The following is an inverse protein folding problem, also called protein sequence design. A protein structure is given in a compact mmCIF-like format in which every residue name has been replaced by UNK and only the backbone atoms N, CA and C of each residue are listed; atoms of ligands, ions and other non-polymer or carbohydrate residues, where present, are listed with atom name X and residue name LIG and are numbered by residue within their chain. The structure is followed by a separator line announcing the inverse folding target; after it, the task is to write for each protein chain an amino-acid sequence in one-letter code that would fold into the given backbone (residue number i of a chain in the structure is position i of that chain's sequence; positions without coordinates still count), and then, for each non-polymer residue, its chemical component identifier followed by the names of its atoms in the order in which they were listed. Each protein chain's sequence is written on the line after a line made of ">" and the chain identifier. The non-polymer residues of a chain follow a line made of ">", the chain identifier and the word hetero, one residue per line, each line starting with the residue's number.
data_IF_298618479192
#
_entry.id   IF_298618479192
#
_cell.length_a   1.000
_cell.length_b   1.000
_cell.length_c   1.000
_cell.angle_alpha   90.00
_cell.angle_beta   90.00
_cell.angle_gamma   90.00
#
_symmetry.space_group_name_H-M   'P 1'
#
loop_
_entity.id
_entity.type
_entity.pdbx_description
1 polymer ?
#
# COMPACT_ATOMS: atom_id res chain seq x y z
N UNK A 1 -26.72 -25.54 4.64
CA UNK A 1 -26.61 -26.28 2.71
C UNK A 1 -25.61 -25.28 2.27
N UNK A 2 -24.21 -25.65 2.12
CA UNK A 2 -23.09 -25.04 1.36
C UNK A 2 -22.87 -25.14 0.24
N UNK A 3 -23.28 -24.08 -0.33
CA UNK A 3 -23.25 -23.53 -1.76
C UNK A 3 -21.84 -23.76 -2.29
N UNK A 4 -21.61 -24.64 -2.37
CA UNK A 4 -20.16 -24.70 -3.56
C UNK A 4 -19.59 -24.16 -4.70
N UNK A 5 -20.08 -22.64 -4.60
CA UNK A 5 -19.38 -21.55 -5.75
C UNK A 5 -18.29 -22.02 -6.38
N UNK A 6 -18.11 -22.71 -7.13
CA UNK A 6 -16.91 -22.43 -8.30
C UNK A 6 -16.37 -21.27 -8.57
N UNK A 7 -15.15 -21.12 -8.40
CA UNK A 7 -14.72 -19.95 -9.08
C UNK A 7 -15.03 -19.34 -10.73
N UNK A 8 -15.02 -18.59 -10.93
CA UNK A 8 -15.16 -18.52 -12.14
C UNK A 8 -13.78 -18.25 -13.18
N UNK A 9 -14.22 -19.18 -14.35
CA UNK A 9 -13.20 -19.55 -15.15
C UNK A 9 -12.25 -20.09 -14.97
N UNK A 10 -12.73 -21.23 -13.77
CA UNK A 10 -11.64 -22.22 -13.04
C UNK A 10 -11.50 -23.17 -13.90
N UNK A 11 -11.92 -23.82 -14.96
CA UNK A 11 -12.35 -24.78 -15.89
C UNK A 11 -11.12 -24.43 -17.20
N UNK A 12 -10.86 -22.91 -17.21
CA UNK A 12 -10.14 -22.45 -18.40
C UNK A 12 -8.81 -22.06 -18.01
N UNK A 13 -8.12 -22.80 -18.77
CA UNK A 13 -6.37 -22.85 -18.97
C UNK A 13 -5.78 -21.43 -18.60
N UNK A 14 -6.47 -20.54 -19.09
CA UNK A 14 -6.23 -18.95 -18.57
C UNK A 14 -6.37 -18.44 -17.41
N UNK A 15 -7.16 -18.94 -16.89
CA UNK A 15 -7.45 -18.48 -14.81
C UNK A 15 -6.59 -17.98 -14.23
N UNK A 16 -5.30 -18.69 -14.15
CA UNK A 16 -4.22 -17.54 -13.33
C UNK A 16 -4.45 -16.20 -14.24
N UNK A 17 -4.35 -16.01 -15.56
CA UNK A 17 -3.95 -15.00 -16.16
C UNK A 17 -5.40 -13.82 -15.28
N UNK A 18 -6.37 -13.81 -15.20
CA UNK A 18 -7.53 -13.50 -14.93
C UNK A 18 -7.72 -13.12 -13.30
N UNK A 19 -7.29 -14.35 -12.39
CA UNK A 19 -6.30 -13.84 -11.23
C UNK A 19 -5.49 -12.75 -11.01
N UNK A 20 -4.29 -12.51 -11.92
CA UNK A 20 -3.67 -11.80 -12.24
C UNK A 20 -4.06 -10.45 -12.42
N UNK A 21 -5.21 -10.24 -13.18
CA UNK A 21 -5.95 -8.92 -13.32
C UNK A 21 -6.27 -8.56 -12.60
N UNK A 22 -6.92 -9.02 -11.48
CA UNK A 22 -7.93 -9.00 -10.74
C UNK A 22 -6.81 -8.40 -9.27
N UNK A 23 -5.59 -9.13 -9.20
CA UNK A 23 -5.00 -8.50 -7.99
C UNK A 23 -3.79 -6.91 -8.72
N UNK A 24 -4.05 -7.02 -10.53
CA UNK A 24 -3.37 -5.83 -10.85
C UNK A 24 -4.61 -4.49 -10.66
N UNK A 25 -5.70 -4.86 -10.60
CA UNK A 25 -6.78 -3.75 -10.42
C UNK A 25 -6.73 -3.40 -8.94
N UNK A 26 -6.34 -4.56 -7.84
CA UNK A 26 -6.17 -3.80 -6.25
C UNK A 26 -4.53 -3.10 -6.14
N UNK A 27 -3.62 -3.32 -6.87
CA UNK A 27 -1.93 -3.01 -6.62
C UNK A 27 -2.57 -1.65 -7.46
N UNK A 28 -3.00 -1.39 -8.91
CA UNK A 28 -3.29 0.23 -9.26
C UNK A 28 -3.93 0.99 -8.88
N UNK A 29 -5.09 0.15 -7.72
CA UNK A 29 -5.83 1.34 -7.22
C UNK A 29 -5.59 1.88 -5.99
N UNK A 30 -4.55 1.19 -5.44
CA UNK A 30 -3.44 1.57 -3.95
C UNK A 30 -2.72 2.26 -4.32
N UNK A 31 -1.93 2.38 -5.49
CA UNK A 31 -0.70 3.20 -6.55
C UNK A 31 -1.49 4.38 -6.67
N UNK A 32 -2.13 4.33 -7.69
CA UNK A 32 -2.93 5.53 -7.91
C UNK A 32 -3.42 6.37 -7.19
N UNK A 33 -4.00 5.81 -5.89
CA UNK A 33 -4.68 6.54 -4.74
C UNK A 33 -3.68 7.45 -4.32
N UNK A 34 -2.74 6.75 -3.76
CA UNK A 34 -1.52 7.66 -2.97
C UNK A 34 -0.75 8.45 -3.76
N UNK A 35 -0.72 8.35 -5.28
CA UNK A 35 -0.09 9.42 -5.84
C UNK A 35 -0.88 10.51 -6.64
N UNK A 36 -2.25 10.43 -7.09
CA UNK A 36 -3.14 11.35 -6.88
C UNK A 36 -3.20 12.03 -5.77
N UNK A 37 -2.88 11.68 -4.55
CA UNK A 37 -3.08 12.74 -2.94
C UNK A 37 -2.22 13.26 -3.06
N UNK A 38 -0.92 12.84 -3.37
CA UNK A 38 0.14 14.20 -3.44
C UNK A 38 -0.65 15.68 -4.15
N UNK A 39 -1.08 15.30 -5.26
CA UNK A 39 -1.42 16.68 -5.88
C UNK A 39 -2.58 16.99 -5.58
N UNK A 40 -3.38 16.49 -4.57
CA UNK A 40 -4.44 17.07 -4.19
C UNK A 40 -4.44 17.78 -2.99
N UNK A 41 -3.04 17.93 -1.91
CA UNK A 41 -2.57 18.22 -1.22
C UNK A 41 -2.74 19.74 -0.68
N UNK A 42 -2.44 20.77 -1.63
CA UNK A 42 -2.60 22.19 -1.72
C UNK A 42 -4.05 22.47 -1.99
N UNK A 43 -4.79 22.20 -2.15
CA UNK A 43 -5.98 22.39 -2.62
C UNK A 43 -6.86 21.78 -1.58
N UNK A 44 -6.63 20.39 -0.61
CA UNK A 44 -7.39 19.88 0.78
C UNK A 44 -7.11 21.07 1.85
N UNK A 45 -5.51 21.47 1.41
CA UNK A 45 -4.81 22.73 2.57
C UNK A 45 -6.08 24.04 2.69
N UNK A 46 -5.88 24.33 1.16
CA UNK A 46 -7.12 25.76 0.87
C UNK A 46 -8.18 25.70 1.38
N UNK A 47 -8.43 24.31 1.53
CA UNK A 47 -10.15 24.55 1.86
C UNK A 47 -10.61 24.29 3.12
N UNK A 48 -9.49 23.60 3.32
CA UNK A 48 -9.53 23.17 5.29
C UNK A 48 -8.72 24.42 6.10
N UNK A 49 -8.74 25.63 5.11
CA UNK A 49 -8.07 26.78 6.22
C UNK A 49 -6.92 26.13 7.03
N UNK A 50 -5.73 25.13 6.77
CA UNK A 50 -4.66 24.56 7.52
C UNK A 50 -3.47 24.86 7.72
N UNK A 51 -2.72 24.76 9.48
CA UNK A 51 -1.32 25.29 8.60
C UNK A 51 -0.41 24.36 8.68
N UNK A 52 0.64 24.55 7.85
CA UNK A 52 1.31 23.97 7.61
C UNK A 52 1.99 22.62 7.84
N UNK A 53 1.86 22.51 9.48
CA UNK A 53 2.35 21.45 10.16
C UNK A 53 1.23 20.47 9.92
N UNK A 54 0.32 20.50 9.80
CA UNK A 54 -1.10 19.75 9.93
C UNK A 54 -1.18 18.93 7.85
N UNK A 55 -0.66 19.47 7.23
CA UNK A 55 -1.32 19.18 5.81
C UNK A 55 -0.33 17.63 5.88
N UNK A 56 1.08 17.74 6.40
CA UNK A 56 1.31 16.39 6.16
C UNK A 56 1.32 15.18 6.85
N UNK A 57 0.04 15.49 7.74
CA UNK A 57 -0.77 14.42 8.65
C UNK A 57 -1.53 14.00 7.36
N UNK A 58 -2.14 14.10 6.36
CA UNK A 58 -3.19 13.13 5.91
C UNK A 58 -2.40 12.38 4.64
N UNK A 59 -1.06 12.89 4.36
CA UNK A 59 -0.44 11.76 3.56
C UNK A 59 -0.12 10.62 4.27
N UNK A 60 1.20 11.53 5.65
CA UNK A 60 1.56 10.40 6.76
C UNK A 60 0.68 9.37 7.43
N UNK A 61 -0.70 10.05 8.06
CA UNK A 61 -1.50 9.28 8.43
C UNK A 61 -1.69 7.77 7.55
N UNK A 62 -1.85 7.87 5.89
CA UNK A 62 -1.94 6.72 4.88
C UNK A 62 -0.65 5.56 5.25
N UNK A 63 0.62 6.60 4.78
CA UNK A 63 1.89 5.61 4.78
C UNK A 63 2.42 4.96 6.15
N UNK A 64 1.67 5.73 7.28
CA UNK A 64 1.92 4.85 8.56
C UNK A 64 1.09 4.18 8.86
N UNK A 65 -0.20 4.11 8.80
CA UNK A 65 -0.87 2.87 8.98
C UNK A 65 -0.74 2.00 7.98
N UNK A 66 -0.52 2.10 6.54
CA UNK A 66 -0.04 1.33 5.88
C UNK A 66 1.42 0.39 6.14
N UNK A 67 2.19 0.78 6.63
CA UNK A 67 4.05 0.74 7.22
C UNK A 67 3.52 -0.36 8.27
N UNK A 68 2.84 0.38 9.32
CA UNK A 68 2.55 -0.45 10.59
C UNK A 68 1.77 -2.05 10.11
N UNK A 69 0.53 -1.77 9.63
CA UNK A 69 -0.38 -2.97 9.72
C UNK A 69 -0.05 -3.86 8.41
N UNK A 70 0.61 -3.80 7.16
CA UNK A 70 0.96 -4.50 6.35
C UNK A 70 1.29 -6.38 6.45
N UNK A 71 2.14 -6.06 7.91
CA UNK A 71 3.13 -7.41 8.54
C UNK A 71 2.12 -8.03 8.93
N UNK A 72 1.00 -7.48 10.09
CA UNK A 72 -0.26 -7.83 10.28
C UNK A 72 -1.32 -8.52 9.64
N UNK A 73 -1.21 -7.89 8.45
CA UNK A 73 -2.37 -8.01 7.43
C UNK A 73 -2.13 -9.59 6.97
N UNK A 74 -0.64 -9.96 6.53
CA UNK A 74 0.14 -10.67 6.21
C UNK A 74 -0.58 -12.13 7.09
N UNK A 75 -0.10 -11.77 8.57
CA UNK A 75 -0.34 -12.86 9.31
C UNK A 75 -1.31 -13.26 9.06
N UNK A 76 -2.64 -12.50 9.15
CA UNK A 76 -3.93 -12.42 9.49
C UNK A 76 -4.82 -13.11 8.13
N UNK A 77 -4.13 -12.66 7.01
CA UNK A 77 -4.39 -13.47 5.85
C UNK A 77 -3.91 -15.17 5.85
N UNK A 78 -3.25 -15.01 6.33
CA UNK A 78 -2.48 -16.83 6.86
C UNK A 78 -3.11 -17.63 7.81
N UNK A 79 -4.10 -16.80 8.99
CA UNK A 79 -4.83 -17.26 9.27
C UNK A 79 -6.40 -17.47 9.12
N UNK A 80 -6.79 -16.77 8.18
CA UNK A 80 -8.13 -16.26 8.15
C UNK A 80 -8.38 -16.48 6.47
N UNK A 81 -7.21 -16.71 5.26
CA UNK A 81 -7.35 -17.39 4.14
C UNK A 81 -6.83 -16.13 3.09
N UNK A 82 -6.09 -15.68 2.16
CA UNK A 82 -5.91 -14.63 1.52
C UNK A 82 -6.92 -14.18 1.06
N UNK A 83 -7.52 -15.04 0.03
CA UNK A 83 -8.21 -14.61 -0.74
C UNK A 83 -9.70 -14.01 0.05
N UNK A 84 -10.21 -14.05 1.65
CA UNK A 84 -11.21 -13.39 1.81
C UNK A 84 -10.93 -11.58 2.39
N UNK A 85 -9.12 -12.13 2.98
CA UNK A 85 -8.47 -11.33 3.47
C UNK A 85 -8.19 -9.89 2.37
N UNK A 86 -8.03 -10.06 0.96
CA UNK A 86 -8.09 -9.27 -0.21
C UNK A 86 -9.30 -8.60 -0.67
N UNK A 87 -10.31 -9.77 -0.50
CA UNK A 87 -11.75 -8.86 -1.00
C UNK A 87 -11.99 -8.24 0.08
N UNK A 88 -11.53 -8.64 1.39
CA UNK A 88 -12.40 -7.81 2.43
C UNK A 88 -11.60 -6.45 2.47
N UNK A 89 -9.94 -6.07 1.69
CA UNK A 89 -9.42 -5.55 1.37
C UNK A 89 -9.82 -3.95 0.51
N UNK A 90 -10.32 -4.47 -0.64
CA UNK A 90 -11.46 -3.91 -1.38
C UNK A 90 -12.43 -3.27 -0.78
N UNK A 91 -13.46 -3.76 -0.15
CA UNK A 91 -14.35 -3.65 0.60
C UNK A 91 -14.31 -2.54 1.40
N UNK A 92 -12.86 -2.58 2.35
CA UNK A 92 -12.88 -1.51 3.21
C UNK A 92 -12.07 -0.80 2.43
N UNK A 93 -11.24 -0.69 1.68
CA UNK A 93 -10.64 0.35 0.69
C UNK A 93 -11.92 1.64 -0.11
N UNK A 94 -12.64 0.51 -0.61
CA UNK A 94 -14.08 1.52 -1.15
C UNK A 94 -14.51 2.38 -0.13
N UNK A 95 -15.00 1.70 1.49
CA UNK A 95 -15.65 2.71 2.24
C UNK A 95 -14.92 3.48 2.35
N UNK A 96 -13.47 2.97 2.82
CA UNK A 96 -12.63 3.90 3.38
C UNK A 96 -12.54 5.83 2.28
N UNK A 97 -12.50 4.69 1.35
CA UNK A 97 -11.90 6.37 -0.22
C UNK A 97 -13.43 7.02 -0.29
N UNK A 98 -14.80 6.19 0.02
CA UNK A 98 -15.91 7.05 -0.20
C UNK A 98 -16.00 7.76 1.21
N UNK A 99 -15.68 7.41 2.37
CA UNK A 99 -15.39 8.43 3.83
C UNK A 99 -14.80 9.57 2.98
N UNK A 100 -13.25 9.64 2.84
CA UNK A 100 -12.84 10.50 2.37
C UNK A 100 -13.41 11.48 1.50
N UNK A 101 -14.31 10.94 0.48
CA UNK A 101 -14.93 11.94 -0.82
C UNK A 101 -16.34 12.62 0.32
N UNK A 102 -16.57 11.82 1.61
CA UNK A 102 -17.72 12.96 2.05
C UNK A 102 -17.18 13.94 2.95
N UNK A 103 -15.76 13.80 3.53
CA UNK A 103 -15.11 14.43 4.75
C UNK A 103 -15.79 15.54 4.61
N UNK A 104 -15.87 16.32 5.36
CA UNK A 104 -16.33 17.77 5.88
C UNK A 104 -15.21 18.31 6.85
N UNK A 105 -14.59 17.25 7.65
CA UNK A 105 -13.83 18.10 8.31
C UNK A 105 -12.10 17.57 7.97
N UNK A 106 -10.96 17.85 8.29
CA UNK A 106 -9.50 17.48 8.40
C UNK A 106 -9.48 16.01 9.28
N UNK A 107 -10.27 16.32 10.32
CA UNK A 107 -9.99 14.86 11.32
C UNK A 107 -10.63 13.68 10.93
N UNK A 108 -11.88 13.84 10.23
CA UNK A 108 -12.82 12.99 9.69
C UNK A 108 -12.17 12.83 8.33
N UNK A 109 -11.66 13.15 7.64
CA UNK A 109 -10.38 12.80 6.43
C UNK A 109 -9.41 11.84 7.28
N UNK A 110 -8.61 12.48 7.79
CA UNK A 110 -7.45 11.49 8.50
C UNK A 110 -8.08 9.97 9.10
N UNK A 111 -9.16 10.26 9.69
CA UNK A 111 -9.57 8.52 10.13
C UNK A 111 -10.05 8.08 8.76
N UNK A 112 -10.63 8.65 7.83
CA UNK A 112 -10.80 8.05 6.64
C UNK A 112 -9.94 7.20 6.36
N UNK A 113 -8.59 8.05 6.10
CA UNK A 113 -7.59 7.91 4.93
C UNK A 113 -7.12 6.48 6.01
N UNK A 114 -7.30 6.34 7.23
CA UNK A 114 -6.84 5.31 8.30
C UNK A 114 -7.45 3.85 8.00
N UNK A 115 -9.03 3.96 7.67
CA UNK A 115 -9.60 2.97 7.17
C UNK A 115 -9.46 2.48 6.06
N UNK A 116 -9.37 3.82 4.67
CA UNK A 116 -8.85 3.23 3.38
C UNK A 116 -7.32 2.79 3.49
N UNK A 117 -5.79 3.17 4.11
CA UNK A 117 -4.44 2.46 4.25
C UNK A 117 -5.10 0.61 4.93
N UNK A 118 -6.17 0.87 6.02
CA UNK A 118 -6.48 -0.90 6.53
C UNK A 118 -6.39 -1.54 4.84
N UNK A 119 -8.01 -0.99 4.22
CA UNK A 119 -8.09 -1.94 3.42
C UNK A 119 -6.81 -2.12 2.24
N UNK A 120 -5.96 -0.52 1.68
CA UNK A 120 -4.60 -1.16 1.15
C UNK A 120 -3.33 -1.68 1.45
N UNK A 121 -3.94 -1.89 3.06
CA UNK A 121 -2.93 -2.72 3.29
C UNK A 121 -3.11 -4.33 3.62
N UNK A 122 -4.44 -4.43 3.74
CA UNK A 122 -4.99 -5.36 3.04
C UNK A 122 -4.64 -6.11 1.20
N UNK A 123 -4.50 -5.72 0.59
CA UNK A 123 -4.54 -5.57 -0.58
C UNK A 123 -3.17 -5.84 -1.08
N UNK A 124 -2.20 -5.23 -0.40
CA UNK A 124 -0.84 -5.04 -0.58
C UNK A 124 -0.15 -6.15 -0.05
N UNK A 125 -0.94 -6.65 1.39
CA UNK A 125 0.09 -7.98 1.62
C UNK A 125 -0.60 -9.18 1.13
N UNK A 126 -1.41 -9.11 0.29
CA UNK A 126 -2.24 -10.39 -0.16
C UNK A 126 -1.82 -10.63 -1.98
N UNK A 127 -1.70 -9.50 -2.69
CA UNK A 127 -1.32 -9.76 -3.99
C UNK A 127 -0.39 -10.39 -4.15
N UNK A 128 0.84 -10.21 -3.80
CA UNK A 128 2.18 -10.80 -4.14
C UNK A 128 1.86 -12.48 -3.91
N UNK A 129 1.18 -12.73 -2.86
CA UNK A 129 0.95 -14.13 -2.15
C UNK A 129 -0.02 -15.13 -2.76
N UNK A 130 -0.62 -14.00 -3.50
CA UNK A 130 -2.50 -14.72 -4.39
C UNK A 130 -1.31 -15.42 -5.59
N UNK A 131 -0.99 -14.53 -6.33
CA UNK A 131 0.35 -14.79 -7.62
C UNK A 131 0.94 -15.93 -7.87
N UNK A 132 1.52 -15.89 -5.94
CA UNK A 132 2.60 -17.13 -5.51
C UNK A 132 2.12 -18.13 -5.67
N UNK A 133 0.91 -18.65 -5.13
CA UNK A 133 -0.36 -19.61 -5.02
C UNK A 133 -1.13 -19.98 -6.42
N UNK A 134 -0.56 -19.00 -7.18
CA UNK A 134 -1.81 -19.38 -8.50
C UNK A 134 -1.03 -19.68 -10.12
N UNK A 135 0.21 -19.17 -9.95
CA UNK A 135 1.32 -18.89 -11.27
C UNK A 135 2.08 -20.27 -10.44
N UNK A 136 2.71 -21.08 -11.71
CA UNK A 136 3.89 -22.14 -11.85
C UNK A 136 4.92 -21.59 -11.41
N UNK A 137 6.52 -22.07 -11.22
CA UNK A 137 7.40 -21.40 -10.84
C UNK A 137 8.00 -20.64 -12.06
N UNK A 138 8.34 -20.74 -12.95
CA UNK A 138 8.83 -20.44 -14.39
C UNK A 138 7.88 -19.14 -14.97
N UNK A 139 6.64 -19.15 -14.68
CA UNK A 139 6.14 -18.06 -14.66
C UNK A 139 6.21 -16.59 -13.93
N UNK A 140 6.63 -16.99 -12.32
CA UNK A 140 6.29 -16.34 -11.61
C UNK A 140 6.95 -14.91 -11.16
N UNK A 141 8.25 -14.79 -11.86
CA UNK A 141 9.01 -13.92 -12.11
C UNK A 141 7.94 -12.67 -13.03
N UNK A 142 8.07 -13.56 -14.37
CA UNK A 142 7.10 -12.43 -15.16
C UNK A 142 5.63 -11.87 -14.51
N UNK A 143 4.86 -12.90 -13.42
CA UNK A 143 3.86 -12.03 -12.61
C UNK A 143 3.66 -11.28 -11.98
N UNK A 144 4.86 -11.26 -11.25
CA UNK A 144 5.49 -10.07 -9.88
C UNK A 144 5.87 -9.27 -10.78
N UNK A 145 6.94 -9.32 -11.70
CA UNK A 145 6.98 -8.10 -12.62
C UNK A 145 5.80 -7.52 -13.24
N UNK A 146 5.04 -7.97 -14.36
CA UNK A 146 3.92 -7.36 -14.37
C UNK A 146 3.24 -6.64 -12.92
N UNK A 147 3.01 -7.13 -12.38
CA UNK A 147 2.42 -6.29 -10.66
C UNK A 147 3.27 -5.25 -10.75
N UNK A 148 4.86 -5.50 -10.31
CA UNK A 148 5.45 -4.16 -10.29
C UNK A 148 5.47 -3.08 -11.45
N UNK A 149 5.28 -3.91 -12.47
CA UNK A 149 5.24 -2.69 -13.55
C UNK A 149 3.80 -1.47 -13.23
N UNK A 150 3.00 -2.39 -12.87
CA UNK A 150 1.44 -1.86 -13.20
C UNK A 150 1.48 -1.02 -11.96
N UNK A 151 2.08 -0.88 -10.80
CA UNK A 151 1.99 -0.39 -9.81
C UNK A 151 2.61 1.38 -10.26
N UNK A 152 3.88 1.01 -10.39
CA UNK A 152 5.04 2.02 -11.28
C UNK A 152 4.31 3.15 -11.92
N UNK A 153 3.05 2.57 -12.88
CA UNK A 153 2.95 3.25 -14.05
C UNK A 153 1.49 3.73 -13.45
N UNK A 154 1.25 3.08 -12.68
CA UNK A 154 -0.26 3.76 -11.72
C UNK A 154 0.25 4.57 -10.70
N UNK A 155 1.47 4.35 -10.39
CA UNK A 155 2.39 5.91 -9.48
C UNK A 155 2.55 7.09 -10.50
N UNK A 156 3.11 6.74 -11.59
CA UNK A 156 3.77 8.11 -12.82
C UNK A 156 2.28 8.38 -13.31
N UNK A 157 1.23 7.83 -13.50
CA UNK A 157 -0.14 8.59 -14.43
C UNK A 157 -0.73 9.17 -13.16
N UNK A 158 -0.55 9.49 -12.14
CA UNK A 158 -1.37 9.24 -10.56
C UNK A 158 -1.46 11.15 -10.86
N UNK A 159 -0.29 11.90 -10.90
CA UNK A 159 -0.46 13.31 -11.01
C UNK A 159 -1.36 13.87 -12.25
N UNK A 160 -1.54 13.22 -13.61
CA UNK A 160 -1.75 13.97 -14.94
C UNK A 160 -3.50 13.34 -14.34
N UNK A 161 -3.88 12.51 -13.58
CA UNK A 161 -5.16 11.80 -13.77
C UNK A 161 -6.03 12.52 -12.21
N UNK A 162 -4.89 12.69 -11.44
CA UNK A 162 -5.90 13.84 -10.29
C UNK A 162 -5.65 15.10 -10.77
N UNK A 163 -4.92 15.68 -11.56
CA UNK A 163 -4.94 16.84 -11.81
C UNK A 163 -6.40 17.22 -13.07
N UNK A 164 -6.28 16.20 -14.25
CA UNK A 164 -7.52 16.31 -14.78
C UNK A 164 -8.87 15.99 -13.47
N UNK A 165 -8.93 14.89 -12.47
CA UNK A 165 -10.12 14.88 -12.08
C UNK A 165 -10.25 16.10 -11.29
N UNK A 166 -9.44 16.99 -10.19
CA UNK A 166 -10.09 18.01 -10.28
C UNK A 166 -10.49 19.45 -11.16
N UNK A 167 -9.53 19.10 -12.12
CA UNK A 167 -9.90 20.30 -13.29
C UNK A 167 -11.38 20.43 -14.25
N UNK A 168 -11.43 18.62 -14.09
CA UNK A 168 -12.68 18.70 -14.93
C UNK A 168 -14.23 18.85 -13.52
N UNK A 169 -13.91 19.03 -12.82
CA UNK A 169 -14.56 19.06 -11.56
C UNK A 169 -16.04 18.48 -11.61
N UNK A 170 -15.96 17.00 -12.00
CA UNK A 170 -17.25 16.72 -12.14
C UNK A 170 -18.31 16.45 -10.92
N UNK A 171 -19.36 17.08 -11.28
CA UNK A 171 -20.43 16.75 -10.69
C UNK A 171 -20.42 17.77 -9.18
N UNK A 172 -19.45 18.91 -9.49
CA UNK A 172 -19.14 20.32 -8.73
C UNK A 172 -18.47 19.03 -7.35
N UNK A 173 -17.99 18.50 -7.65
CA UNK A 173 -17.21 17.49 -5.99
C UNK A 173 -15.36 18.48 -6.31
N UNK A 174 -15.16 18.95 -6.61
CA UNK A 174 -14.03 19.56 -7.00
C UNK A 174 -12.61 18.45 -6.75
N UNK A 175 -12.31 18.52 -5.25
CA UNK A 175 -11.23 17.74 -5.18
C UNK A 175 -12.03 16.46 -4.28
N UNK A 176 -12.90 16.40 -3.89
CA UNK A 176 -13.49 15.10 -3.78
C UNK A 176 -13.60 13.76 -5.02
N UNK A 177 -13.92 14.56 -6.19
CA UNK A 177 -13.33 12.91 -7.30
C UNK A 177 -12.49 12.48 -7.38
N UNK A 178 -11.02 12.81 -6.59
CA UNK A 178 -10.06 12.13 -6.56
C UNK A 178 -10.21 11.01 -5.63
N UNK A 179 -11.13 10.74 -4.46
CA UNK A 179 -11.69 9.83 -3.64
C UNK A 179 -12.49 8.87 -4.18
N UNK A 180 -13.74 9.50 -5.10
CA UNK A 180 -14.58 9.06 -5.81
C UNK A 180 -14.00 8.23 -7.04
N UNK A 181 -13.47 8.38 -7.70
CA UNK A 181 -12.85 7.37 -8.58
C UNK A 181 -12.47 5.86 -8.20
N UNK A 182 -11.95 5.73 -6.84
CA UNK A 182 -11.59 4.42 -6.04
C UNK A 182 -13.11 3.71 -5.75
N UNK A 183 -13.48 4.22 -6.07
CA UNK A 183 -15.53 3.61 -5.38
C UNK A 183 -15.78 2.43 -6.28
N UNK A 184 -16.09 3.18 -7.82
CA UNK A 184 -16.42 2.31 -8.67
C UNK A 184 -15.51 1.29 -8.76
N UNK A 185 -13.94 1.64 -8.78
CA UNK A 185 -12.59 0.26 -9.23
C UNK A 185 -13.17 -0.80 -7.95
N UNK A 186 -13.09 -0.09 -6.84
CA UNK A 186 -13.30 -0.91 -5.88
C UNK A 186 -14.62 -1.85 -5.63
N UNK A 187 -15.58 -1.29 -5.95
CA UNK A 187 -17.35 -2.47 -5.98
C UNK A 187 -16.48 -3.25 -7.26
N UNK A 188 -15.98 -2.88 -8.73
CA UNK A 188 -15.50 -3.81 -9.32
C UNK A 188 -14.43 -5.23 -9.21
N UNK A 189 -13.55 -4.66 -8.46
CA UNK A 189 -12.44 -5.37 -8.06
C UNK A 189 -12.95 -5.95 -6.85
N UNK A 190 -13.67 -5.87 -5.98
CA UNK A 190 -14.58 -6.70 -4.54
C UNK A 190 -15.34 -8.04 -5.70
N UNK A 191 -16.33 -7.28 -6.48
CA UNK A 191 -16.77 -8.29 -7.45
C UNK A 191 -15.80 -9.60 -8.39
N UNK A 192 -14.97 -8.59 -9.22
CA UNK A 192 -13.99 -9.42 -9.35
C UNK A 192 -13.18 -10.70 -8.45
N UNK A 193 -13.09 -9.80 -7.41
CA UNK A 193 -12.12 -10.68 -6.44
C UNK A 193 -12.82 -11.66 -5.70
N UNK A 194 -14.07 -11.75 -5.39
CA UNK A 194 -15.04 -12.44 -4.83
C UNK A 194 -15.25 -13.48 -6.19
N UNK A 195 -15.57 -13.54 -7.53
CA UNK A 195 -15.73 -14.13 -8.39
C UNK A 195 -14.62 -15.05 -8.96
N UNK A 196 -13.56 -14.52 -8.85
CA UNK A 196 -12.88 -15.15 -10.27
C UNK A 196 -11.46 -15.65 -9.03
N UNK A 197 -10.73 -15.42 -7.83
CA UNK A 197 -9.78 -15.95 -7.20
C UNK A 197 -10.51 -16.90 -6.62
N UNK A 198 -9.03 -17.66 -6.51
CA UNK A 198 -9.38 -19.20 -5.99
C UNK A 198 -9.71 -19.37 -4.32
N UNK A 199 -10.30 -20.21 -3.70
CA UNK A 199 -10.82 -19.90 -2.36
C UNK A 199 -9.70 -20.75 -1.54
N UNK A 200 -10.08 -20.17 -0.63
CA UNK A 200 -9.02 -20.06 0.57
C UNK A 200 -9.21 -21.91 1.04
N UNK A 201 -7.99 -22.70 1.29
CA UNK A 201 -8.02 -23.97 1.72
C UNK A 201 -8.70 -23.79 3.29
N UNK A 202 -9.24 -24.90 3.72
CA UNK A 202 -9.45 -24.88 5.20
C UNK A 202 -8.08 -24.56 5.82
N UNK A 203 -7.77 -23.85 6.11
CA UNK A 203 -6.58 -23.75 7.46
C UNK A 203 -6.78 -24.81 8.64
N UNK A 204 -6.48 -25.92 8.49
CA UNK A 204 -6.49 -26.99 9.68
C UNK A 204 -6.24 -26.49 11.35
N UNK A 205 -5.49 -25.80 11.32
CA UNK A 205 -4.69 -25.33 12.60
C UNK A 205 -5.31 -23.83 13.03
N UNK A 206 -6.12 -23.46 14.29
CA UNK A 206 -6.14 -22.91 14.96
C UNK A 206 -4.89 -22.02 15.80
N UNK A 207 -4.07 -21.37 14.89
CA UNK A 207 -3.28 -20.52 15.11
C UNK A 207 -3.34 -19.53 16.11
N UNK A 208 -3.14 -18.68 17.28
CA UNK A 208 -3.47 -17.86 18.39
C UNK A 208 -2.34 -16.38 17.80
N UNK A 209 -3.37 -15.32 17.41
CA UNK A 209 -2.95 -14.68 17.28
C UNK A 209 -1.80 -13.82 18.03
N UNK A 210 -0.92 -13.00 17.81
CA UNK A 210 0.11 -12.95 19.03
C UNK A 210 -0.42 -11.35 18.85
N UNK A 211 -0.87 -10.64 19.39
CA UNK A 211 -1.35 -9.89 20.18
C UNK A 211 -0.18 -8.68 21.12
N UNK A 212 0.52 -9.24 21.71
CA UNK A 212 2.22 -8.87 21.63
C UNK A 212 2.84 -8.07 21.25
N UNK A 213 3.36 -9.34 20.15
CA UNK A 213 4.69 -8.77 19.26
C UNK A 213 3.84 -7.68 18.17
N UNK A 214 2.59 -7.96 17.93
CA UNK A 214 1.94 -7.04 16.97
C UNK A 214 1.70 -5.90 17.10
N UNK A 215 0.96 -6.05 18.31
CA UNK A 215 1.09 -4.30 19.29
C UNK A 215 2.54 -3.90 19.71
N UNK A 216 4.25 -4.53 20.21
CA UNK A 216 5.03 -3.92 20.28
C UNK A 216 6.01 -3.47 18.96
N UNK A 217 5.40 -4.61 18.02
CA UNK A 217 5.79 -4.23 16.03
C UNK A 217 5.12 -2.83 15.77
N UNK A 218 4.04 -2.87 15.81
CA UNK A 218 3.43 -1.34 15.46
C UNK A 218 3.40 -0.62 16.34
N UNK A 219 4.31 -0.38 17.48
CA UNK A 219 4.30 0.95 18.72
C UNK A 219 6.00 1.15 17.97
N UNK A 220 6.76 -0.18 17.82
CA UNK A 220 8.17 0.75 17.15
C UNK A 220 8.33 1.05 15.99
N UNK A 221 7.30 0.81 14.71
CA UNK A 221 7.29 1.13 13.57
C UNK A 221 6.50 2.42 13.76
N UNK A 222 5.59 2.92 14.29
CA UNK A 222 4.85 4.16 14.88
C UNK A 222 6.05 5.23 15.40
N UNK A 223 6.79 5.13 16.25
CA UNK A 223 7.94 5.79 16.68
C UNK A 223 8.97 6.11 15.87
N UNK A 224 9.54 5.03 15.30
CA UNK A 224 10.63 5.02 14.14
C UNK A 224 9.99 6.27 12.82
N UNK A 225 8.76 5.52 12.03
CA UNK A 225 8.38 6.76 11.36
C UNK A 225 8.24 8.04 11.36
N UNK A 226 7.48 8.23 12.95
CA UNK A 226 7.41 9.60 13.32
C UNK A 226 8.64 10.68 13.61
N UNK A 227 9.86 9.72 14.26
CA UNK A 227 11.20 9.98 14.31
C UNK A 227 12.16 10.76 12.72
N UNK A 228 11.54 9.66 11.96
CA UNK A 228 11.88 10.24 10.31
C UNK A 228 11.46 10.98 10.24
N UNK A 229 10.05 11.51 9.98
CA UNK A 229 9.66 11.81 9.22
C UNK A 229 9.52 13.55 10.65
N UNK A 230 9.39 13.72 11.71
CA UNK A 230 9.49 15.07 12.35
C UNK A 230 10.83 15.51 12.19
N UNK A 231 11.98 14.75 12.40
CA UNK A 231 13.31 14.71 12.64
C UNK A 231 13.73 16.04 12.09
N UNK A 232 13.24 16.05 10.58
CA UNK A 232 13.98 17.30 9.99
C UNK A 232 12.99 18.88 10.50
N UNK A 233 12.12 18.71 11.11
CA UNK A 233 11.35 20.00 11.10
C UNK A 233 11.53 19.61 13.12
N UNK A 234 12.02 19.17 13.80
CA UNK A 234 12.22 19.37 15.02
C UNK A 234 13.99 19.17 15.77
N UNK A 235 14.47 18.53 14.34
CA UNK A 235 15.64 18.76 14.79
C UNK A 235 16.17 17.36 14.84
N UNK A 236 17.22 16.37 14.64
CA UNK A 236 17.59 15.12 15.39
C UNK A 236 17.87 15.12 16.93
N UNK A 237 18.37 16.36 16.93
CA UNK A 237 19.02 16.47 18.45
C UNK A 237 17.88 16.62 19.18
N UNK A 238 17.08 17.34 19.10
CA UNK A 238 15.75 17.41 19.46
C UNK A 238 15.39 16.11 20.86
N UNK A 239 15.24 16.99 21.62
CA UNK A 239 14.92 15.63 23.14
C UNK A 239 13.71 14.66 22.51
N UNK A 240 12.37 15.20 21.65
CA UNK A 240 11.16 14.19 21.55
C UNK A 240 11.70 13.49 20.17
N UNK A 241 12.71 13.79 19.63
CA UNK A 241 13.62 12.36 18.19
C UNK A 241 13.69 11.93 18.87
N UNK A 242 14.96 11.77 20.00
CA UNK A 242 15.75 11.19 20.99
C UNK A 242 14.75 10.21 21.51
N UNK A 243 13.70 10.57 22.33
CA UNK A 243 12.85 9.52 22.86
C UNK A 243 12.27 8.96 21.84
N UNK A 244 11.50 9.09 21.03
CA UNK A 244 10.88 8.76 19.68
C UNK A 244 11.97 6.93 18.93
N UNK A 245 13.15 7.58 18.77
CA UNK A 245 14.33 6.50 18.89
C UNK A 245 14.20 5.87 19.74
N UNK A 246 14.28 6.32 21.09
CA UNK A 246 14.27 5.17 22.41
C UNK A 246 13.33 4.27 22.34
N UNK A 247 12.06 5.16 22.23
CA UNK A 247 10.64 4.05 22.18
C UNK A 247 10.73 2.73 21.25
N UNK A 248 10.99 3.35 20.27
CA UNK A 248 11.61 2.26 18.65
C UNK A 248 12.32 1.35 19.25
N UNK A 249 13.62 1.40 20.09
CA UNK A 249 14.69 0.72 20.16
C UNK A 249 14.17 -0.08 21.48
N UNK A 250 13.36 0.15 22.27
CA UNK A 250 12.53 -0.62 23.20
C UNK A 250 11.79 -1.54 22.92
N UNK A 251 10.90 -1.04 22.05
CA UNK A 251 9.16 -1.99 21.72
C UNK A 251 10.16 -2.62 20.86
N UNK A 252 11.00 -2.45 19.80
CA UNK A 252 11.47 -2.68 18.35
C UNK A 252 12.46 -4.71 19.44
N UNK A 253 12.90 -4.11 20.41
CA UNK A 253 13.64 -5.13 21.22
C UNK A 253 12.80 -6.21 21.95
N UNK A 254 11.81 -5.64 22.44
CA UNK A 254 10.45 -6.31 22.99
C UNK A 254 9.73 -7.15 21.78
N UNK A 255 9.48 -6.73 20.91
CA UNK A 255 9.47 -7.35 19.72
C UNK A 255 9.87 -8.59 19.09
N UNK A 256 11.62 -8.31 19.16
CA UNK A 256 12.24 -9.60 18.70
C UNK A 256 12.08 -10.64 19.92
N UNK A 257 12.30 -10.49 21.31
CA UNK A 257 12.57 -11.08 22.04
C UNK A 257 11.00 -11.85 22.30
N UNK A 258 10.09 -11.44 22.07
CA UNK A 258 8.44 -11.93 22.05
C UNK A 258 8.73 -13.16 20.88
N UNK A 259 8.69 -12.72 19.80
CA UNK A 259 8.53 -13.59 18.30
C UNK A 259 9.67 -14.22 18.43
N UNK A 260 10.84 -14.01 19.22
CA UNK A 260 11.76 -15.52 19.00
C UNK A 260 11.28 -16.50 19.96
N UNK A 261 10.42 -16.17 20.83
CA UNK A 261 9.67 -17.67 21.62
C UNK A 261 8.52 -17.82 21.44
N UNK A 262 7.61 -17.03 20.32
CA UNK A 262 6.32 -17.10 20.21
C UNK A 262 6.34 -18.44 19.35
N UNK A 263 4.92 -19.20 19.68
CA UNK A 263 5.23 -20.47 18.35
C UNK A 263 4.82 -20.09 16.98
N UNK A 264 3.79 -18.98 16.87
CA UNK A 264 3.38 -18.89 15.66
C UNK A 264 4.00 -17.13 15.31
N UNK A 265 5.18 -17.03 15.19
CA UNK A 265 5.65 -16.16 14.83
C UNK A 265 4.83 -15.14 13.45
N UNK A 266 4.85 -14.02 13.48
CA UNK A 266 4.81 -12.98 12.59
C UNK A 266 5.87 -12.92 10.83
N UNK A 267 7.26 -12.92 11.93
CA UNK A 267 7.84 -13.01 11.50
C UNK A 267 9.04 -14.29 11.78
N UNK A 268 9.44 -15.49 10.88
CA UNK A 268 10.17 -16.23 11.20
C UNK A 268 11.64 -15.59 11.38
N UNK A 269 12.53 -15.77 11.52
CA UNK A 269 13.73 -15.18 11.92
C UNK A 269 14.79 -16.14 11.19
N UNK A 270 14.43 -17.59 11.45
CA UNK A 270 14.68 -18.28 10.36
C UNK A 270 15.04 -18.62 9.24
N UNK A 271 14.35 -17.80 8.51
CA UNK A 271 14.31 -17.41 7.15
C UNK A 271 15.64 -16.55 6.66
N UNK A 272 15.78 -15.30 7.48
CA UNK A 272 17.09 -14.20 7.44
C UNK A 272 18.23 -15.40 7.93
N UNK A 273 18.47 -16.61 7.86
CA UNK A 273 19.63 -17.10 8.12
C UNK A 273 20.08 -17.75 6.50
N UNK A 274 19.38 -17.58 5.81
CA UNK A 274 19.49 -18.14 4.51
C UNK A 274 19.83 -16.91 3.28
N UNK A 275 20.96 -16.81 3.01
CA UNK A 275 21.70 -16.46 2.19
C UNK A 275 20.70 -15.43 0.88
N UNK A 276 19.83 -16.75 0.46
CA UNK A 276 19.05 -16.55 -0.58
C UNK A 276 17.97 -15.35 -0.05
N UNK A 277 17.60 -15.89 0.90
CA UNK A 277 16.31 -14.83 1.16
C UNK A 277 17.05 -13.43 1.70
N UNK A 278 18.10 -13.13 2.15
CA UNK A 278 18.36 -12.35 3.20
C UNK A 278 18.78 -11.09 2.09
N UNK A 279 19.80 -11.55 1.08
CA UNK A 279 20.12 -10.99 -0.31
C UNK A 279 19.24 -10.34 -0.82
N UNK A 280 18.05 -10.96 -1.18
CA UNK A 280 16.94 -10.78 -2.01
C UNK A 280 15.89 -10.02 -1.25
N UNK A 281 16.26 -9.79 0.38
CA UNK A 281 15.90 -8.76 0.83
C UNK A 281 16.39 -7.55 0.54
N UNK A 282 17.67 -7.26 1.41
CA UNK A 282 18.24 -6.37 1.24
C UNK A 282 18.65 -5.85 -0.62
N UNK A 283 18.68 -6.33 -1.75
CA UNK A 283 18.35 -6.35 -2.97
C UNK A 283 17.52 -5.88 -3.32
N UNK A 284 16.16 -5.88 -2.73
CA UNK A 284 14.69 -5.52 -3.06
C UNK A 284 14.69 -4.43 -2.22
N UNK A 285 15.64 -4.50 -0.96
CA UNK A 285 15.12 -2.95 -0.49
C UNK A 285 16.00 -1.64 -1.16
N UNK A 286 17.12 -2.08 -1.50
CA UNK A 286 18.08 -1.15 -2.60
C UNK A 286 17.61 -0.52 -3.46
N UNK A 287 17.23 -1.29 -4.69
CA UNK A 287 16.17 -1.95 -5.65
C UNK A 287 14.44 -0.72 -5.69
N UNK A 288 14.22 -0.36 -4.52
CA UNK A 288 13.37 0.70 -3.82
C UNK A 288 13.66 1.88 -3.83
N UNK A 289 14.48 2.17 -2.44
CA UNK A 289 15.70 3.09 -2.17
C UNK A 289 15.54 3.96 -3.70
N UNK A 290 16.41 2.95 -4.50
CA UNK A 290 16.69 3.87 -5.79
C UNK A 290 15.38 4.37 -6.90
N UNK A 291 14.45 3.15 -7.06
CA UNK A 291 13.29 3.74 -8.06
C UNK A 291 12.39 4.65 -7.13
N UNK A 292 12.37 4.86 -5.64
CA UNK A 292 11.54 6.12 -5.60
C UNK A 292 12.72 7.47 -5.05
N UNK A 293 13.85 7.47 -5.04
CA UNK A 293 14.85 7.91 -5.60
C UNK A 293 14.62 8.49 -6.61
N UNK A 294 14.83 7.70 -7.48
CA UNK A 294 14.77 8.23 -9.06
C UNK A 294 13.45 9.42 -9.09
N UNK A 295 12.44 8.15 -9.01
CA UNK A 295 11.11 8.99 -9.54
C UNK A 295 10.79 10.08 -8.65
N UNK A 296 11.38 10.68 -7.61
CA UNK A 296 11.13 11.74 -6.81
C UNK A 296 12.43 12.72 -7.25
N UNK A 297 13.14 12.66 -7.41
CA UNK A 297 14.74 13.64 -8.19
C UNK A 297 14.62 14.40 -9.31
N UNK A 298 14.03 13.04 -10.29
CA UNK A 298 14.17 13.49 -11.75
C UNK A 298 13.01 14.55 -12.61
N UNK A 299 11.84 14.72 -11.57
CA UNK A 299 10.90 15.67 -11.97
C UNK A 299 11.70 16.83 -12.10
N UNK A 300 12.45 17.05 -10.68
CA UNK A 300 13.19 18.51 -10.50
C UNK A 300 13.95 18.67 -11.33
N UNK A 301 14.92 17.58 -11.95
CA UNK A 301 16.00 17.68 -13.05
C UNK A 301 15.49 17.80 -13.88
N UNK A 302 14.07 17.33 -14.68
CA UNK A 302 14.36 17.38 -16.06
C UNK A 302 13.62 18.90 -15.98
N UNK A 303 12.22 19.29 -15.11
CA UNK A 303 12.09 20.78 -15.16
C UNK A 303 13.12 21.93 -14.95
N UNK A 304 13.65 22.24 -13.73
CA UNK A 304 14.96 22.82 -13.21
C UNK A 304 15.99 22.92 -13.93
N UNK A 305 16.49 21.64 -14.52
CA UNK A 305 18.07 21.75 -14.76
C UNK A 305 17.73 22.00 -16.05
N UNK A 306 16.85 20.47 -16.88
CA UNK A 306 17.07 20.51 -18.38
C UNK A 306 15.76 21.33 -18.75
N UNK A 307 14.94 22.38 -18.26
CA UNK A 307 13.89 23.14 -18.71
C UNK A 307 12.82 22.77 -19.41
N UNK A 308 12.86 21.20 -19.12
CA UNK A 308 11.45 20.68 -19.86
C UNK A 308 10.19 20.90 -19.27
N UNK A 309 9.05 21.17 -20.13
CA UNK A 309 7.86 21.43 -19.65
C UNK A 309 7.51 20.08 -18.60
N UNK A 310 6.35 20.28 -17.34
CA UNK A 310 6.02 19.35 -16.67
C UNK A 310 5.24 18.10 -17.69
N UNK A 311 4.90 18.44 -18.43
CA UNK A 311 4.40 17.19 -19.24
C UNK A 311 5.05 16.55 -20.24
N UNK A 312 6.45 17.27 -20.81
CA UNK A 312 7.77 16.22 -20.95
C UNK A 312 7.75 15.70 -20.22
N UNK A 313 8.50 16.00 -18.78
CA UNK A 313 8.79 15.69 -17.94
C UNK A 313 8.59 14.37 -17.54
N UNK A 314 7.33 14.50 -17.35
CA UNK A 314 6.20 13.26 -16.63
C UNK A 314 6.25 12.65 -17.98
N UNK A 315 6.16 12.69 -19.39
CA UNK A 315 6.12 11.45 -20.48
C UNK A 315 7.44 10.64 -20.96
N UNK A 316 8.46 11.54 -20.21
CA UNK A 316 10.06 11.27 -20.03
C UNK A 316 10.06 9.75 -19.38
N UNK A 317 9.11 9.90 -17.73
CA UNK A 317 9.45 9.00 -16.98
C UNK A 317 8.12 7.88 -16.92
N UNK A 318 7.76 7.93 -17.53
CA UNK A 318 6.42 7.00 -18.22
C UNK A 318 6.88 5.74 -18.61
N UNK A 319 7.93 5.58 -19.72
CA UNK A 319 8.54 4.73 -20.21
C UNK A 319 9.44 3.55 -18.70
N UNK A 320 10.00 4.29 -17.84
CA UNK A 320 10.89 3.61 -16.86
C UNK A 320 9.99 2.42 -16.46
N UNK A 321 8.32 2.39 -15.73
CA UNK A 321 7.96 1.74 -15.42
C UNK A 321 7.71 0.26 -16.28
N UNK A 322 7.92 0.39 -17.67
CA UNK A 322 7.72 -0.32 -18.57
C UNK A 322 8.79 -0.77 -19.36
N UNK A 323 9.92 -0.62 -19.08
CA UNK A 323 11.11 -1.02 -19.24
C UNK A 323 11.74 -2.19 -18.17
N UNK A 324 10.59 -1.99 -16.67
CA UNK A 324 11.06 -2.94 -15.75
C UNK A 324 10.10 -4.28 -15.46
N UNK A 325 9.65 -4.87 -16.54
CA UNK A 325 8.33 -5.84 -17.24
C UNK A 325 9.27 -6.68 -17.72
#
# INVERSE_FOLDING_TARGET
>A
MTNSRRPLFSSNPRWRWFILTTVLIGAAMSALDVSIENIALPTLRRYYHIPLSLDEWVAMAYMLTLTIFLPLFGRLADMFGRTRMYNLGFIIFTVGSALCGIAPTIEFMIISRVIQAIGGGLLQANSVAIITQSFPREELGRAIGIQGAVQAISMAIGPFLGGLLISLNLLGTHWRSIFYVNVPIGIFGTVAAYYILPRDKKLGTREKFDFIGSSTFAGALLFLVLALNEGRKLGWESRTIVVYFLLFAFLFTIFVVQESKYKYPMIDFQLFKTYDFSAGNITGFFSYYVLFGVLFIMPFYLENVANFSAFSAGAMLTPIPITMS
#
